data_IF_032948499333
#
_entry.id   IF_032948499333
#
_cell.length_a   1.000
_cell.length_b   1.000
_cell.length_c   1.000
_cell.angle_alpha   90.00
_cell.angle_beta   90.00
_cell.angle_gamma   90.00
#
_symmetry.space_group_name_H-M   'P 1'
#
loop_
_entity.id
_entity.type
_entity.pdbx_description
1 polymer ?
#
# COMPACT_ATOMS: atom_id res chain seq x y z
N UNK A 1 18.22 -42.40 -41.16
CA UNK A 1 18.55 -41.19 -40.31
C UNK A 1 18.35 -40.01 -40.07
N UNK A 2 17.25 -39.51 -39.08
CA UNK A 2 16.54 -38.25 -39.07
C UNK A 2 17.57 -37.15 -38.78
N UNK A 3 17.83 -36.23 -39.79
CA UNK A 3 18.71 -35.02 -39.46
C UNK A 3 17.65 -34.02 -38.16
N UNK A 4 17.83 -33.87 -37.24
CA UNK A 4 17.09 -32.84 -36.36
C UNK A 4 17.99 -31.47 -36.54
N UNK A 5 17.67 -30.65 -36.43
CA UNK A 5 17.83 -29.14 -36.67
C UNK A 5 17.51 -28.33 -35.26
N UNK A 6 18.54 -27.48 -34.67
CA UNK A 6 18.34 -26.90 -33.78
C UNK A 6 18.24 -25.63 -33.65
N UNK A 7 17.58 -24.55 -33.70
CA UNK A 7 18.09 -23.22 -33.70
C UNK A 7 18.82 -22.83 -32.38
N UNK A 8 20.11 -22.47 -32.64
CA UNK A 8 20.94 -21.45 -31.78
C UNK A 8 19.71 -19.94 -31.92
N UNK A 9 19.61 -19.77 -30.86
CA UNK A 9 19.11 -17.97 -30.32
C UNK A 9 20.31 -17.31 -30.09
N UNK A 10 20.63 -16.74 -30.68
CA UNK A 10 22.10 -15.58 -30.57
C UNK A 10 20.95 -14.48 -29.65
N UNK A 11 21.44 -14.16 -28.23
CA UNK A 11 21.22 -12.98 -27.47
C UNK A 11 21.81 -12.16 -27.65
N UNK A 12 21.80 -10.61 -28.44
CA UNK A 12 22.78 -9.48 -28.51
C UNK A 12 22.53 -8.63 -27.41
N UNK A 13 23.40 -8.99 -26.25
CA UNK A 13 23.09 -8.12 -25.45
C UNK A 13 23.42 -6.50 -25.48
N UNK A 14 22.59 -5.62 -25.30
CA UNK A 14 22.57 -4.20 -24.94
C UNK A 14 23.88 -4.02 -24.06
N UNK A 15 24.78 -3.03 -24.44
CA UNK A 15 25.58 -2.75 -23.49
C UNK A 15 25.49 -0.63 -23.25
N UNK A 16 24.96 -0.30 -21.80
CA UNK A 16 24.57 0.45 -22.06
C UNK A 16 26.07 1.06 -21.78
N UNK A 17 26.81 2.35 -23.04
CA UNK A 17 27.68 3.07 -22.17
C UNK A 17 27.31 4.53 -21.71
N UNK A 18 27.63 4.48 -20.44
CA UNK A 18 27.75 5.63 -19.16
C UNK A 18 28.40 6.24 -20.09
N UNK A 19 28.29 7.55 -20.37
CA UNK A 19 29.04 8.80 -20.75
C UNK A 19 29.30 9.58 -19.42
N UNK A 20 30.60 9.22 -18.56
CA UNK A 20 30.76 9.41 -17.60
C UNK A 20 31.65 10.85 -18.14
N UNK A 21 30.98 12.22 -17.68
CA UNK A 21 31.98 13.32 -17.95
C UNK A 21 32.92 13.15 -17.87
N UNK A 22 33.93 14.11 -18.57
CA UNK A 22 35.66 14.15 -17.73
C UNK A 22 35.90 14.30 -16.52
N UNK A 23 35.90 13.16 -15.71
CA UNK A 23 36.39 13.87 -13.99
C UNK A 23 38.21 14.12 -14.49
N UNK A 24 38.58 14.93 -13.77
CA UNK A 24 40.37 15.29 -13.93
C UNK A 24 40.31 14.29 -12.22
N UNK A 25 41.00 13.42 -13.13
CA UNK A 25 41.69 12.64 -12.07
C UNK A 25 43.02 12.26 -11.60
N UNK A 26 43.33 13.89 -12.63
CA UNK A 26 45.06 13.57 -12.39
C UNK A 26 45.55 15.25 -12.76
N UNK A 27 46.77 15.36 -12.19
CA UNK A 27 47.23 17.02 -12.06
C UNK A 27 48.26 16.80 -13.20
N UNK A 28 48.32 17.45 -14.35
CA UNK A 28 49.38 17.48 -15.43
C UNK A 28 50.65 18.39 -14.76
N UNK A 29 51.38 17.72 -15.01
CA UNK A 29 52.86 18.11 -14.76
C UNK A 29 54.21 18.39 -16.00
N UNK A 30 54.85 19.03 -15.93
CA UNK A 30 55.76 19.66 -16.95
C UNK A 30 57.03 20.24 -16.63
N UNK A 31 58.21 19.59 -16.81
CA UNK A 31 59.39 19.93 -15.76
C UNK A 31 60.33 19.70 -17.17
N UNK A 32 61.72 20.17 -16.95
CA UNK A 32 63.07 20.22 -17.96
C UNK A 32 64.37 19.49 -16.77
N UNK A 33 64.53 18.37 -17.29
CA UNK A 33 65.42 17.55 -16.50
C UNK A 33 66.67 18.09 -17.13
N UNK A 34 67.73 18.25 -15.53
CA UNK A 34 68.82 18.61 -15.60
C UNK A 34 69.97 17.94 -14.74
N UNK A 35 71.50 18.04 -15.33
CA UNK A 35 72.40 17.13 -14.64
C UNK A 35 72.74 17.73 -13.81
N UNK A 36 73.08 17.37 -12.35
CA UNK A 36 73.78 17.66 -11.03
C UNK A 36 75.24 18.31 -11.19
N UNK A 37 75.62 19.43 -12.54
CA UNK A 37 76.73 20.11 -12.09
C UNK A 37 76.48 21.55 -11.87
N UNK A 38 75.36 21.73 -10.87
CA UNK A 38 75.33 23.06 -9.96
C UNK A 38 74.10 22.96 -8.99
N UNK A 39 74.81 23.64 -7.41
CA UNK A 39 74.14 24.20 -6.50
C UNK A 39 73.03 25.38 -7.03
N UNK A 40 71.58 24.78 -7.29
CA UNK A 40 70.42 25.73 -6.70
C UNK A 40 70.42 27.11 -5.97
N UNK A 41 70.80 27.94 -6.19
CA UNK A 41 71.00 29.21 -5.91
C UNK A 41 69.63 30.83 -6.20
N UNK A 42 68.72 31.06 -5.45
CA UNK A 42 67.55 32.07 -6.31
C UNK A 42 68.26 33.02 -6.92
N UNK A 43 67.93 32.78 -8.14
CA UNK A 43 67.98 33.91 -8.94
C UNK A 43 69.62 33.95 -9.94
N UNK A 44 70.10 32.76 -10.06
CA UNK A 44 71.14 31.95 -11.16
C UNK A 44 70.87 31.16 -11.74
N UNK A 45 71.28 30.75 -13.00
CA UNK A 45 70.85 29.64 -13.79
C UNK A 45 71.93 28.62 -13.17
N UNK A 46 70.83 27.43 -13.52
CA UNK A 46 71.84 25.92 -13.43
C UNK A 46 72.44 25.83 -14.51
N UNK A 47 73.98 25.77 -14.63
CA UNK A 47 75.17 25.58 -15.28
C UNK A 47 75.03 23.98 -15.44
N UNK A 48 73.69 23.48 -15.18
CA UNK A 48 73.63 21.66 -15.52
C UNK A 48 73.53 21.23 -17.39
N UNK A 49 74.17 20.22 -17.87
CA UNK A 49 74.10 19.93 -18.87
C UNK A 49 72.38 18.95 -18.77
N UNK A 50 72.19 19.60 -19.97
CA UNK A 50 70.15 19.12 -20.38
C UNK A 50 70.24 17.33 -20.79
N UNK A 51 69.15 16.69 -19.59
CA UNK A 51 69.48 15.37 -19.92
C UNK A 51 68.54 15.06 -21.35
N UNK A 52 68.86 14.81 -22.73
CA UNK A 52 68.14 14.59 -23.64
C UNK A 52 67.99 13.36 -23.87
N UNK A 53 66.77 12.95 -24.28
CA UNK A 53 66.50 11.30 -24.79
C UNK A 53 66.53 10.30 -23.96
N UNK A 54 66.62 10.74 -22.81
CA UNK A 54 67.18 9.27 -21.65
C UNK A 54 65.61 9.45 -20.87
N UNK A 55 65.61 7.66 -20.82
CA UNK A 55 64.50 7.20 -19.71
C UNK A 55 64.79 7.26 -18.21
N UNK A 56 64.06 8.10 -17.67
CA UNK A 56 64.39 8.64 -16.38
C UNK A 56 63.37 8.27 -15.27
N UNK A 57 63.45 7.96 -13.95
CA UNK A 57 62.02 7.55 -12.98
C UNK A 57 62.36 9.06 -12.92
N UNK A 58 60.59 9.19 -12.50
CA UNK A 58 60.58 10.85 -11.76
C UNK A 58 59.08 9.96 -10.52
N UNK A 59 59.62 10.54 -9.12
CA UNK A 59 58.66 10.41 -8.20
C UNK A 59 57.90 11.66 -7.39
N UNK A 60 56.53 11.28 -7.75
CA UNK A 60 55.66 12.25 -6.61
C UNK A 60 55.09 11.61 -5.79
N UNK A 61 54.84 12.70 -4.80
CA UNK A 61 54.56 12.38 -3.33
C UNK A 61 53.58 13.62 -3.02
N UNK A 62 52.46 13.34 -2.34
CA UNK A 62 51.56 14.58 -1.54
C UNK A 62 51.60 13.84 0.09
N UNK A 63 52.38 15.00 0.73
CA UNK A 63 52.44 15.42 2.39
C UNK A 63 51.36 16.20 2.56
N UNK A 64 50.95 16.05 3.96
CA UNK A 64 50.17 16.29 4.67
C UNK A 64 50.80 17.31 5.57
N UNK A 65 50.28 18.47 5.94
CA UNK A 65 50.68 19.46 6.96
C UNK A 65 52.16 20.31 6.73
N UNK A 66 53.53 19.78 6.77
CA UNK A 66 54.45 20.47 6.54
C UNK A 66 55.04 19.51 5.47
N UNK A 67 56.09 20.54 4.97
CA UNK A 67 57.22 19.36 3.76
C UNK A 67 57.77 17.88 4.42
N UNK A 68 58.10 17.81 5.56
CA UNK A 68 58.04 16.62 6.23
C UNK A 68 56.97 16.06 7.32
N UNK A 69 55.72 16.14 6.57
CA UNK A 69 54.54 15.58 7.00
C UNK A 69 54.20 13.99 6.61
N UNK A 70 52.84 13.49 7.43
CA UNK A 70 52.59 12.17 6.85
C UNK A 70 52.51 12.10 4.95
N UNK A 71 53.35 11.12 4.64
CA UNK A 71 53.07 10.70 3.47
C UNK A 71 51.75 10.01 2.89
N UNK A 72 50.80 10.88 2.48
CA UNK A 72 49.12 10.58 2.22
C UNK A 72 49.49 9.82 0.85
N UNK A 73 50.25 9.96 -0.28
CA UNK A 73 49.92 9.28 -1.44
C UNK A 73 51.27 9.55 -2.27
N UNK A 74 52.07 8.52 -3.33
CA UNK A 74 53.22 8.23 -4.24
C UNK A 74 52.65 7.41 -4.96
N UNK A 75 53.22 8.11 -5.97
CA UNK A 75 53.71 6.99 -7.08
C UNK A 75 54.78 7.38 -7.94
N UNK A 76 55.31 6.48 -9.39
CA UNK A 76 56.17 6.45 -9.65
C UNK A 76 55.91 6.42 -11.60
N UNK A 77 56.69 7.10 -12.37
CA UNK A 77 56.53 7.32 -13.86
C UNK A 77 57.55 6.94 -14.52
N UNK A 78 57.80 6.03 -15.51
CA UNK A 78 58.80 6.31 -16.10
C UNK A 78 58.73 6.60 -17.52
N UNK A 79 59.40 7.91 -17.80
CA UNK A 79 59.46 9.23 -18.90
C UNK A 79 60.67 8.52 -19.45
N UNK A 80 60.28 9.17 -21.09
CA UNK A 80 61.72 9.59 -21.86
C UNK A 80 61.59 11.47 -21.41
N UNK A 81 62.72 11.87 -21.54
CA UNK A 81 62.81 13.54 -22.04
C UNK A 81 63.08 13.46 -23.60
N UNK A 82 62.40 15.05 -23.74
CA UNK A 82 62.65 15.03 -25.30
C UNK A 82 64.17 15.95 -25.59
N UNK A 83 64.40 16.56 -26.81
CA UNK A 83 65.77 17.02 -26.77
C UNK A 83 66.53 18.12 -26.20
N UNK A 84 65.39 18.92 -25.36
CA UNK A 84 66.07 19.86 -24.57
C UNK A 84 65.32 19.42 -22.80
N UNK A 85 65.53 18.02 -22.83
CA UNK A 85 64.89 17.23 -21.56
C UNK A 85 63.85 17.59 -21.04
N UNK A 86 62.63 17.95 -21.38
CA UNK A 86 61.76 18.18 -20.99
C UNK A 86 60.39 16.66 -20.98
N UNK A 87 59.92 16.62 -20.02
CA UNK A 87 58.99 15.91 -19.70
C UNK A 87 57.71 16.11 -19.30
N UNK A 88 56.73 15.39 -19.73
CA UNK A 88 55.09 15.54 -19.26
C UNK A 88 54.67 14.42 -18.72
N UNK A 89 53.97 14.42 -17.63
CA UNK A 89 52.92 13.31 -17.30
C UNK A 89 51.29 14.13 -16.48
N UNK A 90 51.08 12.95 -16.17
CA UNK A 90 49.17 13.37 -15.70
C UNK A 90 50.12 12.80 -13.98
N UNK A 91 49.88 13.30 -12.82
CA UNK A 91 50.12 12.72 -11.64
C UNK A 91 48.65 12.28 -11.21
N UNK A 92 48.84 11.05 -10.81
CA UNK A 92 47.59 10.40 -10.48
C UNK A 92 47.83 8.62 -11.32
N UNK A 93 48.45 9.16 -12.38
CA UNK A 93 48.41 7.84 -13.69
C UNK A 93 49.83 7.19 -13.67
N UNK A 94 50.64 7.88 -12.42
CA UNK A 94 52.10 6.75 -12.13
C UNK A 94 51.68 5.29 -11.51
N UNK A 95 53.19 4.59 -11.23
CA UNK A 95 52.26 3.62 -10.74
C UNK A 95 52.48 3.89 -8.81
N UNK A 96 51.53 3.73 -8.65
CA UNK A 96 51.24 3.84 -7.33
C UNK A 96 52.05 3.33 -6.00
N UNK A 97 53.12 3.78 -5.28
CA UNK A 97 53.62 2.96 -4.13
C UNK A 97 53.06 2.88 -2.89
N UNK A 98 53.02 1.15 -2.18
CA UNK A 98 52.41 0.33 -1.65
C UNK A 98 52.50 1.45 -0.06
N UNK A 99 53.70 2.35 0.04
CA UNK A 99 53.32 2.87 1.03
C UNK A 99 52.85 4.27 1.30
N UNK A 100 52.59 4.99 0.37
CA UNK A 100 51.15 5.93 0.31
C UNK A 100 49.77 5.29 1.26
N UNK A 101 49.68 6.29 2.16
CA UNK A 101 48.52 6.14 2.58
C UNK A 101 47.06 5.97 1.66
N UNK A 102 46.82 6.55 1.02
CA UNK A 102 46.12 6.13 -0.48
C UNK A 102 46.90 5.48 -1.19
N UNK A 103 46.16 4.96 -2.37
CA UNK A 103 46.87 4.09 -3.47
C UNK A 103 46.06 5.06 -4.89
N UNK A 104 45.18 5.81 -4.74
CA UNK A 104 44.27 6.83 -5.76
C UNK A 104 44.80 7.90 -5.63
N UNK A 105 44.90 9.00 -6.30
CA UNK A 105 45.45 10.29 -5.95
C UNK A 105 43.95 11.02 -5.37
N UNK A 106 42.86 10.57 -5.98
CA UNK A 106 41.17 11.06 -5.57
C UNK A 106 40.82 10.34 -4.36
N UNK A 107 41.63 9.49 -3.45
CA UNK A 107 40.80 9.12 -2.68
C UNK A 107 41.32 10.45 -1.10
N UNK A 108 42.46 11.61 -1.60
CA UNK A 108 43.31 12.36 -1.03
C UNK A 108 41.94 13.10 -1.05
N UNK A 109 41.48 13.61 1.25
CA UNK A 109 40.93 15.15 1.18
C UNK A 109 41.43 16.28 1.07
N UNK A 110 41.44 16.81 -0.18
CA UNK A 110 42.14 17.75 -0.97
C UNK A 110 41.68 19.40 0.21
N UNK A 111 40.76 19.00 1.04
CA UNK A 111 40.51 20.47 1.97
C UNK A 111 40.66 20.24 3.47
N UNK A 112 40.90 19.40 3.78
CA UNK A 112 41.46 19.02 5.16
C UNK A 112 42.37 20.11 6.04
N UNK A 113 43.90 19.84 5.52
CA UNK A 113 45.03 20.15 5.38
C UNK A 113 45.69 21.20 4.49
N UNK A 114 46.78 21.95 4.49
CA UNK A 114 48.13 22.06 3.72
C UNK A 114 48.48 20.47 3.00
N UNK A 115 48.64 20.78 2.11
CA UNK A 115 48.86 19.87 0.82
C UNK A 115 50.17 20.59 0.24
N UNK A 116 51.66 19.48 0.05
CA UNK A 116 52.80 19.47 -0.36
C UNK A 116 53.49 18.44 -1.70
N UNK A 117 53.56 19.10 -2.80
CA UNK A 117 54.26 18.26 -3.44
C UNK A 117 55.66 17.74 -3.90
N UNK A 118 55.97 16.87 -3.44
CA UNK A 118 57.53 16.51 -3.12
C UNK A 118 57.33 15.79 -4.63
N UNK A 119 58.97 16.18 -5.19
CA UNK A 119 59.17 16.08 -6.54
C UNK A 119 60.74 15.15 -6.23
N UNK A 120 61.26 14.12 -6.86
CA UNK A 120 62.29 12.80 -6.81
C UNK A 120 62.51 12.75 -7.75
N UNK A 121 64.06 12.60 -8.48
CA UNK A 121 64.36 12.08 -9.69
C UNK A 121 65.02 11.09 -9.60
N UNK A 122 64.90 10.13 -10.51
CA UNK A 122 66.26 8.80 -10.57
C UNK A 122 66.60 8.87 -11.73
N UNK A 123 67.47 9.43 -12.21
CA UNK A 123 68.26 9.94 -13.48
C UNK A 123 68.84 7.89 -14.27
N UNK A 124 69.58 7.51 -13.63
CA UNK A 124 69.79 5.87 -14.30
C UNK A 124 68.68 4.85 -13.43
N UNK A 125 67.62 4.71 -13.24
CA UNK A 125 66.42 3.90 -12.47
C UNK A 125 67.51 2.84 -11.83
N UNK A 126 68.23 3.40 -11.24
CA UNK A 126 68.50 2.13 -10.13
C UNK A 126 68.02 2.05 -8.85
N UNK A 127 66.41 3.07 -8.73
CA UNK A 127 66.13 3.18 -7.48
C UNK A 127 66.21 4.00 -6.51
N UNK A 128 67.22 4.66 -6.75
CA UNK A 128 67.94 6.16 -6.21
C UNK A 128 67.30 7.51 -6.57
N UNK A 129 66.26 7.29 -5.80
CA UNK A 129 65.67 9.50 -6.56
C UNK A 129 66.32 10.04 -5.53
N UNK A 130 66.42 10.90 -6.23
CA UNK A 130 67.03 12.29 -5.32
C UNK A 130 66.03 13.75 -5.50
N UNK A 131 65.97 14.11 -4.58
CA UNK A 131 65.27 15.37 -3.98
C UNK A 131 65.35 16.62 -5.38
N UNK A 132 64.30 16.90 -5.90
CA UNK A 132 64.07 18.11 -6.33
C UNK A 132 63.57 19.49 -6.12
N UNK A 133 62.31 19.33 -5.25
CA UNK A 133 61.76 20.41 -4.34
C UNK A 133 60.85 19.79 -3.77
N UNK A 134 59.96 20.30 -2.57
CA UNK A 134 59.15 20.29 -1.82
C UNK A 134 58.20 21.91 -2.36
N UNK A 135 56.90 21.81 -2.44
CA UNK A 135 56.15 22.64 -2.75
C UNK A 135 55.15 22.78 -2.32
N UNK A 136 54.41 23.80 -1.60
CA UNK A 136 53.02 23.88 -0.92
C UNK A 136 51.88 23.78 -2.36
N UNK A 137 50.96 23.17 -2.58
CA UNK A 137 50.27 23.15 -3.10
C UNK A 137 49.15 24.19 -2.76
N UNK A 138 48.42 25.14 -3.51
CA UNK A 138 47.70 26.49 -3.42
C UNK A 138 46.12 26.32 -4.41
N UNK A 139 45.37 26.21 -3.49
CA UNK A 139 44.10 26.51 -4.73
C UNK A 139 43.86 26.85 -5.98
N UNK A 140 43.06 26.31 -6.72
CA UNK A 140 42.80 27.03 -7.93
C UNK A 140 41.79 27.83 -8.17
N UNK A 141 41.20 28.59 -8.91
CA UNK A 141 39.76 29.07 -8.58
C UNK A 141 38.81 28.32 -9.31
N UNK A 142 38.68 27.18 -9.55
CA UNK A 142 37.50 26.13 -9.44
C UNK A 142 37.78 25.25 -8.15
N UNK A 143 38.87 25.46 -7.57
CA UNK A 143 38.85 24.49 -5.92
C UNK A 143 38.00 25.63 -5.06
N UNK A 144 38.32 26.74 -5.37
CA UNK A 144 37.97 28.05 -4.35
C UNK A 144 36.30 27.83 -4.04
N UNK A 145 35.79 27.94 -5.13
CA UNK A 145 34.08 27.51 -5.66
C UNK A 145 33.54 26.17 -4.76
N UNK A 146 34.13 25.10 -4.66
CA UNK A 146 33.59 24.03 -4.01
C UNK A 146 33.98 24.24 -2.67
N UNK A 147 34.94 25.00 -1.95
CA UNK A 147 35.24 25.40 -0.93
C UNK A 147 33.82 26.04 -0.07
N UNK A 148 33.37 26.95 -0.98
CA UNK A 148 32.44 27.58 -0.62
C UNK A 148 30.86 27.51 -0.71
N UNK A 149 30.56 25.77 -1.15
CA UNK A 149 29.35 25.15 -1.21
C UNK A 149 28.93 24.82 0.03
N UNK A 150 27.70 25.25 0.64
CA UNK A 150 27.31 24.82 1.97
C UNK A 150 27.47 23.27 1.78
N UNK A 151 28.07 22.32 2.67
CA UNK A 151 27.86 21.34 3.00
C UNK A 151 26.38 20.63 3.54
N UNK A 152 25.94 20.16 2.36
CA UNK A 152 24.61 19.07 2.91
C UNK A 152 24.40 18.34 3.92
N UNK A 153 24.48 18.51 5.25
CA UNK A 153 23.96 17.56 6.43
C UNK A 153 23.46 16.51 6.10
N UNK A 154 24.28 15.18 6.72
CA UNK A 154 22.88 14.32 6.45
C UNK A 154 21.89 14.33 6.96
N UNK A 155 20.38 13.90 5.74
CA UNK A 155 19.10 13.91 6.96
C UNK A 155 18.77 12.32 7.79
N UNK A 156 17.72 12.65 7.95
CA UNK A 156 17.18 11.32 8.84
C UNK A 156 16.19 10.44 7.85
N UNK A 157 15.95 9.28 8.02
CA UNK A 157 14.94 8.95 6.91
C UNK A 157 13.63 9.31 7.27
N UNK A 158 13.25 10.54 8.43
CA UNK A 158 11.77 11.10 8.23
C UNK A 158 11.63 12.26 7.77
N UNK A 159 12.84 12.44 6.48
CA UNK A 159 13.37 13.99 6.48
C UNK A 159 13.54 13.91 4.42
N UNK A 160 12.87 14.77 4.23
CA UNK A 160 13.26 15.44 2.62
C UNK A 160 13.85 16.40 2.30
N UNK A 161 14.77 16.73 1.81
CA UNK A 161 15.65 17.89 0.93
C UNK A 161 15.15 18.79 0.23
N UNK A 162 14.76 19.81 0.44
CA UNK A 162 14.15 21.17 -0.80
C UNK A 162 15.17 21.44 -1.24
N UNK A 163 14.97 22.06 -2.58
CA UNK A 163 15.46 23.39 -3.48
C UNK A 163 16.05 23.94 -3.25
N UNK A 164 15.99 24.83 -1.65
CA UNK A 164 16.62 25.52 -0.83
C UNK A 164 17.55 25.21 0.37
N UNK A 165 18.10 23.66 0.14
CA UNK A 165 18.92 22.59 0.20
C UNK A 165 18.60 22.71 1.99
N UNK A 166 16.94 23.08 2.49
CA UNK A 166 16.71 23.13 3.63
C UNK A 166 16.37 21.43 4.20
N UNK A 167 16.55 20.39 5.27
CA UNK A 167 15.66 19.73 5.27
C UNK A 167 14.40 19.53 5.85
N UNK A 168 13.13 19.66 5.39
CA UNK A 168 11.91 19.15 5.82
C UNK A 168 11.29 17.64 6.43
N UNK A 169 10.44 17.56 7.62
CA UNK A 169 9.33 16.61 7.47
C UNK A 169 9.08 16.20 6.42
N UNK A 170 8.64 14.31 6.52
CA UNK A 170 8.20 13.65 5.60
C UNK A 170 7.33 13.15 6.21
N UNK A 171 5.70 14.06 6.48
CA UNK A 171 5.00 13.53 7.10
C UNK A 171 3.38 13.76 6.34
N UNK A 172 2.47 13.12 6.23
CA UNK A 172 0.87 13.27 5.77
C UNK A 172 0.77 14.34 4.76
N UNK A 173 1.32 15.47 5.65
CA UNK A 173 0.62 16.80 4.99
C UNK A 173 1.30 17.13 3.82
N UNK A 174 2.86 16.59 4.02
CA UNK A 174 4.12 17.02 2.99
C UNK A 174 3.99 16.32 1.87
N UNK A 175 2.66 15.06 1.88
CA UNK A 175 2.45 14.32 0.57
C UNK A 175 1.10 14.17 0.37
N UNK A 176 0.41 15.28 1.11
CA UNK A 176 -0.99 15.61 0.77
C UNK A 176 -2.14 14.40 0.94
N UNK A 177 -1.59 13.82 2.30
CA UNK A 177 -2.53 12.48 2.38
C UNK A 177 -3.04 12.87 3.98
N UNK A 178 -3.36 14.23 4.18
CA UNK A 178 -4.26 14.36 5.47
C UNK A 178 -5.48 13.75 5.63
N UNK A 179 -6.18 13.19 4.91
CA UNK A 179 -7.45 12.65 4.83
C UNK A 179 -7.77 10.87 4.94
N UNK A 180 -6.03 10.70 4.76
CA UNK A 180 -5.65 9.36 4.62
C UNK A 180 -5.45 8.66 6.51
N UNK A 181 -6.44 8.20 7.04
CA UNK A 181 -6.52 7.15 8.32
C UNK A 181 -5.70 5.78 7.88
N UNK A 182 -4.19 6.10 9.23
CA UNK A 182 -3.61 4.59 8.96
C UNK A 182 -3.75 3.84 10.08
N UNK A 183 -5.31 3.49 10.38
CA UNK A 183 -5.62 2.20 11.43
C UNK A 183 -5.89 0.94 10.68
N UNK A 184 -5.58 0.18 11.44
CA UNK A 184 -6.14 -1.45 11.15
C UNK A 184 -7.72 -1.49 11.06
N UNK A 185 -8.29 -2.11 9.67
CA UNK A 185 -9.86 -2.14 9.62
C UNK A 185 -10.14 -2.72 10.60
N UNK A 186 -9.89 -3.42 11.42
CA UNK A 186 -9.96 -4.34 12.87
C UNK A 186 -10.43 -3.30 13.44
N UNK A 187 -10.29 -1.84 13.93
CA UNK A 187 -10.46 -0.61 15.11
C UNK A 187 -10.99 0.07 14.54
N UNK A 188 -11.11 0.39 13.12
CA UNK A 188 -11.90 1.84 12.57
C UNK A 188 -13.39 1.84 12.65
N UNK A 189 -13.46 2.93 13.10
CA UNK A 189 -14.82 3.83 13.56
C UNK A 189 -15.55 3.86 12.44
N UNK A 190 -15.05 4.41 11.08
CA UNK A 190 -15.57 5.32 10.61
C UNK A 190 -14.93 6.39 10.43
N UNK A 191 -15.05 7.19 9.31
CA UNK A 191 -14.82 8.97 9.55
C UNK A 191 -15.41 9.65 8.55
N UNK A 192 -15.51 10.92 8.82
CA UNK A 192 -16.88 11.89 8.15
C UNK A 192 -16.03 12.26 6.51
N UNK A 193 -14.54 12.10 7.03
CA UNK A 193 -13.90 12.10 5.21
C UNK A 193 -14.37 10.77 4.05
N UNK A 194 -15.20 9.94 4.96
CA UNK A 194 -15.79 8.88 4.02
C UNK A 194 -17.33 8.88 3.43
N UNK A 195 -17.69 9.52 2.60
CA UNK A 195 -18.81 9.65 2.02
C UNK A 195 -19.92 8.64 1.81
N UNK A 196 -18.65 7.40 1.39
CA UNK A 196 -20.01 5.94 1.35
C UNK A 196 -18.79 5.05 1.18
N UNK A 197 -18.93 3.90 1.97
CA UNK A 197 -18.07 2.65 2.57
C UNK A 197 -17.86 1.84 1.61
N UNK A 198 -18.54 1.48 0.35
CA UNK A 198 -18.89 0.80 -0.43
C UNK A 198 -19.79 0.11 -0.33
N UNK A 199 -19.54 -1.16 -1.24
CA UNK A 199 -20.15 -2.36 -1.32
C UNK A 199 -19.72 -3.75 -1.16
N UNK A 200 -20.22 -4.34 0.07
CA UNK A 200 -19.42 -6.22 0.34
C UNK A 200 -20.10 -6.89 -0.46
N UNK A 201 -19.10 -7.05 -1.55
CA UNK A 201 -19.55 -7.97 -3.09
C UNK A 201 -18.91 -9.56 -2.28
N UNK A 202 -18.58 -9.46 -1.23
CA UNK A 202 -18.38 -10.94 -1.06
C UNK A 202 -17.77 -11.18 1.01
N UNK A 203 -18.28 -11.85 1.34
CA UNK A 203 -18.07 -12.37 2.98
C UNK A 203 -19.31 -11.56 3.86
N UNK A 204 -19.02 -12.04 5.05
CA UNK A 204 -20.02 -11.33 5.86
C UNK A 204 -19.93 -9.92 6.56
N UNK A 205 -21.21 -9.43 6.74
CA UNK A 205 -20.85 -7.85 7.81
C UNK A 205 -21.03 -8.34 9.27
N UNK A 206 -19.71 -8.61 9.69
CA UNK A 206 -19.83 -8.70 11.36
C UNK A 206 -19.40 -7.71 11.96
N UNK A 207 -20.66 -6.58 11.80
CA UNK A 207 -20.09 -5.78 12.92
C UNK A 207 -21.49 -6.05 13.87
N UNK A 208 -21.64 -4.69 15.00
CA UNK A 208 -23.08 -5.26 16.00
C UNK A 208 -23.97 -4.90 15.46
N UNK A 209 -24.83 -4.70 16.11
CA UNK A 209 -26.76 -4.25 15.52
C UNK A 209 -26.38 -3.09 14.42
N UNK A 210 -26.97 -3.24 13.39
CA UNK A 210 -27.12 -1.73 12.57
C UNK A 210 -28.34 -0.44 13.26
N UNK A 211 -27.31 0.19 13.44
CA UNK A 211 -28.47 1.45 13.84
C UNK A 211 -28.22 2.34 12.13
N UNK A 212 -29.46 2.39 11.80
CA UNK A 212 -29.96 3.40 10.28
C UNK A 212 -30.45 4.42 10.85
N UNK A 213 -30.37 5.67 10.53
CA UNK A 213 -31.07 6.60 10.64
C UNK A 213 -32.74 6.76 9.57
N UNK A 214 -31.87 6.30 8.44
CA UNK A 214 -32.95 5.98 7.10
C UNK A 214 -33.68 4.44 6.85
N UNK A 215 -34.32 3.99 6.10
CA UNK A 215 -34.77 2.82 5.40
C UNK A 215 -33.67 1.92 4.92
N UNK A 216 -33.93 1.01 5.90
CA UNK A 216 -33.05 -0.94 5.03
C UNK A 216 -33.50 -1.44 4.66
N UNK A 217 -33.33 -1.56 3.23
CA UNK A 217 -33.76 -2.51 1.91
C UNK A 217 -32.88 -3.38 1.58
N UNK A 218 -33.79 -5.10 1.25
CA UNK A 218 -32.97 -6.24 1.27
C UNK A 218 -34.15 -7.17 0.68
N UNK A 219 -33.33 -8.15 -0.07
CA UNK A 219 -33.98 -9.16 -0.89
C UNK A 219 -34.93 -9.81 0.28
N UNK A 220 -34.18 -9.87 0.87
CA UNK A 220 -35.13 -10.95 2.48
C UNK A 220 -34.47 -10.14 3.68
N UNK A 221 -35.45 -10.29 4.71
CA UNK A 221 -35.02 -9.84 6.37
C UNK A 221 -35.07 -11.39 6.60
N UNK A 222 -34.66 -12.08 7.59
CA UNK A 222 -34.46 -13.66 7.74
C UNK A 222 -34.30 -13.32 9.71
N UNK A 223 -34.69 -14.08 10.22
CA UNK A 223 -33.80 -14.84 11.41
C UNK A 223 -33.34 -15.58 11.32
N UNK A 224 -32.47 -15.94 11.62
CA UNK A 224 -31.60 -17.39 12.21
C UNK A 224 -32.41 -18.83 12.36
N UNK A 225 -32.23 -19.86 11.26
CA UNK A 225 -33.46 -20.74 11.55
C UNK A 225 -35.10 -20.42 11.35
N UNK A 226 -35.44 -19.41 10.77
CA UNK A 226 -36.42 -18.93 10.63
C UNK A 226 -37.15 -19.66 9.15
N UNK A 227 -38.44 -20.42 9.20
CA UNK A 227 -39.58 -21.00 8.20
C UNK A 227 -40.11 -19.76 7.51
N UNK A 228 -40.42 -20.37 6.32
CA UNK A 228 -41.22 -19.46 5.17
C UNK A 228 -43.08 -19.56 5.56
N UNK A 229 -43.17 -19.91 6.29
CA UNK A 229 -44.59 -20.13 7.25
C UNK A 229 -44.68 -18.86 7.95
N UNK A 230 -43.63 -18.35 8.64
CA UNK A 230 -43.43 -17.70 9.66
C UNK A 230 -43.31 -16.00 9.42
N UNK A 231 -44.25 -15.02 10.33
CA UNK A 231 -44.14 -13.68 10.16
C UNK A 231 -42.89 -13.41 11.09
N UNK A 232 -42.02 -11.90 10.90
CA UNK A 232 -41.21 -11.61 11.44
C UNK A 232 -41.99 -10.41 12.24
N UNK A 233 -41.48 -10.25 13.41
CA UNK A 233 -41.88 -8.86 14.24
C UNK A 233 -40.75 -8.05 13.80
N UNK A 234 -41.22 -6.59 13.93
CA UNK A 234 -39.85 -5.33 14.40
C UNK A 234 -39.03 -5.84 15.64
N UNK A 235 -38.83 -6.66 16.46
CA UNK A 235 -38.41 -7.06 17.75
C UNK A 235 -37.32 -8.46 17.01
N UNK A 236 -37.64 -8.66 16.19
CA UNK A 236 -37.41 -9.80 15.53
C UNK A 236 -37.24 -10.83 16.25
N UNK A 237 -38.43 -11.06 16.47
CA UNK A 237 -39.18 -12.30 17.22
C UNK A 237 -40.35 -12.87 16.19
N UNK A 238 -40.50 -14.29 16.29
CA UNK A 238 -41.86 -15.05 15.20
C UNK A 238 -43.34 -14.49 16.08
N UNK A 239 -43.88 -14.12 14.59
CA UNK A 239 -45.23 -13.84 15.06
C UNK A 239 -46.03 -15.55 15.60
N UNK A 240 -46.28 -15.47 16.49
CA UNK A 240 -46.95 -17.18 17.55
C UNK A 240 -48.15 -17.08 17.18
N UNK A 241 -49.07 -15.80 16.31
CA UNK A 241 -50.42 -16.07 16.58
C UNK A 241 -50.86 -17.04 15.18
N UNK A 242 -51.99 -17.68 15.77
CA UNK A 242 -52.69 -18.61 14.53
C UNK A 242 -54.02 -17.01 13.49
N UNK A 243 -53.27 -17.14 12.34
CA UNK A 243 -53.69 -15.79 11.23
C UNK A 243 -55.29 -16.97 11.10
N UNK A 244 -56.34 -16.62 11.18
CA UNK A 244 -57.63 -16.98 10.38
C UNK A 244 -57.76 -16.63 9.44
N UNK A 245 -57.01 -17.90 7.68
CA UNK A 245 -56.88 -17.61 6.85
C UNK A 245 -58.14 -17.25 6.02
N UNK A 246 -59.71 -17.38 6.13
CA UNK A 246 -60.45 -17.35 5.81
C UNK A 246 -61.53 -17.91 6.57
N UNK A 247 -62.60 -17.11 6.80
CA UNK A 247 -64.10 -17.00 7.26
C UNK A 247 -64.55 -17.50 6.08
N UNK A 248 -65.80 -19.10 6.32
CA UNK A 248 -66.93 -19.65 5.44
C UNK A 248 -67.57 -19.61 5.68
N UNK A 249 -68.95 -18.71 4.90
CA UNK A 249 -70.13 -19.42 5.25
C UNK A 249 -70.70 -20.08 4.56
N UNK A 250 -71.56 -21.30 5.24
CA UNK A 250 -72.53 -22.40 4.83
C UNK A 250 -73.62 -21.77 4.97
N UNK A 251 -74.78 -22.54 4.50
CA UNK A 251 -75.93 -22.93 4.46
C UNK A 251 -76.75 -24.59 4.60
N UNK A 252 -76.87 -24.58 5.84
CA UNK A 252 -77.49 -26.36 5.50
C UNK A 252 -79.03 -26.20 5.34
N UNK A 253 -79.49 -27.09 4.55
CA UNK A 253 -81.00 -27.14 4.64
C UNK A 253 -81.93 -28.77 5.03
N UNK A 254 -82.75 -28.83 5.36
CA UNK A 254 -82.94 -29.90 6.04
C UNK A 254 -85.21 -29.80 5.59
N UNK A 255 -85.36 -31.01 5.32
CA UNK A 255 -87.13 -31.15 5.35
C UNK A 255 -86.93 -32.01 6.75
N UNK A 256 -87.68 -31.39 8.04
CA UNK A 256 -88.51 -32.10 9.36
C UNK A 256 -88.90 -33.27 9.18
N UNK A 257 -88.98 -34.25 10.10
CA UNK A 257 -90.22 -34.81 10.04
C UNK A 257 -90.96 -34.52 11.42
N UNK A 258 -92.19 -34.87 11.29
CA UNK A 258 -93.09 -34.78 12.95
C UNK A 258 -92.35 -34.66 13.95
N UNK A 259 -92.64 -33.63 14.96
CA UNK A 259 -92.17 -33.52 16.27
C UNK A 259 -90.32 -33.59 16.29
N UNK A 260 -89.59 -33.36 14.92
CA UNK A 260 -88.31 -33.58 14.74
C UNK A 260 -87.87 -32.39 15.89
N UNK A 261 -86.54 -32.56 16.92
CA UNK A 261 -85.86 -30.92 17.29
C UNK A 261 -84.78 -31.14 17.21
N UNK A 262 -84.04 -32.16 16.66
CA UNK A 262 -82.60 -31.96 16.00
C UNK A 262 -82.03 -32.49 14.93
N UNK A 263 -80.82 -31.51 14.58
CA UNK A 263 -80.51 -31.35 13.69
C UNK A 263 -79.05 -31.67 13.99
N UNK A 264 -78.17 -31.94 12.64
CA UNK A 264 -76.69 -32.71 12.47
C UNK A 264 -76.82 -31.42 11.70
N UNK A 265 -75.61 -30.13 11.37
CA UNK A 265 -74.78 -29.58 10.79
C UNK A 265 -73.73 -30.18 9.56
N UNK A 266 -73.58 -29.54 8.75
CA UNK A 266 -72.15 -30.28 7.69
C UNK A 266 -70.93 -29.80 8.54
N UNK A 267 -70.84 -28.76 9.30
CA UNK A 267 -69.29 -28.06 10.09
C UNK A 267 -69.70 -27.78 11.49
N UNK A 268 -68.84 -27.74 11.84
CA UNK A 268 -69.12 -27.00 13.73
C UNK A 268 -69.12 -25.32 13.33
N UNK A 269 -70.01 -24.80 14.11
CA UNK A 269 -69.64 -23.22 13.47
C UNK A 269 -68.77 -23.10 14.17
N UNK A 270 -68.26 -21.51 13.67
CA UNK A 270 -66.64 -20.68 14.47
C UNK A 270 -67.77 -20.64 16.12
N UNK A 271 -66.93 -20.31 16.96
CA UNK A 271 -67.15 -19.87 17.88
C UNK A 271 -67.73 -18.36 18.18
N UNK A 272 -67.22 -17.40 16.89
CA UNK A 272 -67.57 -16.53 16.50
C UNK A 272 -68.66 -16.58 15.29
N UNK A 273 -69.68 -17.04 15.22
CA UNK A 273 -70.21 -17.93 14.36
C UNK A 273 -71.71 -17.44 14.81
N UNK A 274 -72.41 -16.08 14.59
CA UNK A 274 -74.19 -15.95 15.11
C UNK A 274 -75.09 -17.05 13.64
N UNK A 275 -75.02 -18.44 14.75
CA UNK A 275 -75.81 -19.40 13.98
C UNK A 275 -77.18 -18.77 13.53
N UNK A 276 -77.65 -18.63 12.29
CA UNK A 276 -79.15 -18.56 12.06
C UNK A 276 -80.20 -19.34 11.98
N UNK A 277 -80.82 -19.71 12.30
CA UNK A 277 -82.24 -20.67 12.27
C UNK A 277 -83.78 -20.65 11.33
N UNK A 278 -83.66 -20.56 10.45
CA UNK A 278 -85.43 -20.47 9.52
C UNK A 278 -86.17 -21.47 9.84
N UNK A 279 -87.42 -21.86 10.07
CA UNK A 279 -88.59 -22.27 9.42
C UNK A 279 -88.97 -21.72 8.55
N UNK A 280 -89.59 -22.54 7.21
CA UNK A 280 -90.63 -22.05 6.18
C UNK A 280 -89.94 -20.97 5.73
N UNK A 281 -88.71 -20.10 5.75
CA UNK A 281 -88.36 -19.34 5.57
C UNK A 281 -87.76 -17.82 6.39
N UNK A 282 -88.91 -17.91 7.76
CA UNK A 282 -88.92 -17.37 8.75
C UNK A 282 -88.24 -17.65 9.82
N UNK A 283 -87.15 -16.43 10.02
CA UNK A 283 -85.93 -16.31 11.18
C UNK A 283 -86.32 -16.32 12.49
N UNK A 284 -85.94 -17.68 12.79
CA UNK A 284 -86.13 -17.91 14.85
C UNK A 284 -85.51 -17.56 15.59
N UNK A 285 -85.85 -17.21 16.68
CA UNK A 285 -85.45 -16.51 17.90
C UNK A 285 -83.89 -17.66 18.39
N UNK A 286 -82.98 -16.68 18.73
CA UNK A 286 -81.90 -17.42 19.18
C UNK A 286 -82.02 -18.34 20.26
N UNK A 287 -82.91 -18.18 21.41
CA UNK A 287 -83.40 -18.73 22.15
C UNK A 287 -83.83 -19.90 21.99
N UNK A 288 -85.07 -20.28 20.83
CA UNK A 288 -85.40 -21.55 20.47
C UNK A 288 -84.28 -22.44 20.19
N UNK A 289 -83.36 -22.61 20.30
CA UNK A 289 -82.49 -23.25 20.00
C UNK A 289 -81.25 -23.09 20.38
N UNK A 290 -80.39 -24.54 20.99
CA UNK A 290 -79.55 -24.70 21.55
C UNK A 290 -77.92 -25.51 20.24
N UNK A 291 -77.14 -24.67 19.98
CA UNK A 291 -76.02 -25.42 18.83
C UNK A 291 -74.99 -26.20 20.39
N UNK A 292 -74.32 -27.09 19.75
CA UNK A 292 -73.27 -27.98 20.53
C UNK A 292 -72.82 -28.64 19.51
N UNK A 293 -70.77 -28.60 19.38
CA UNK A 293 -70.84 -29.23 18.22
C UNK A 293 -70.95 -28.78 16.90
N UNK A 294 -71.55 -29.73 16.41
CA UNK A 294 -72.40 -30.11 15.01
C UNK A 294 -74.07 -29.72 15.01
N UNK A 295 -74.28 -30.24 16.62
CA UNK A 295 -75.82 -30.47 16.94
C UNK A 295 -76.46 -28.99 16.97
N UNK A 296 -77.49 -28.96 16.25
CA UNK A 296 -78.87 -28.08 16.91
C UNK A 296 -79.87 -28.89 17.53
N UNK A 297 -80.00 -28.31 18.21
CA UNK A 297 -81.27 -28.66 19.27
C UNK A 297 -82.28 -27.57 19.07
N UNK A 298 -84.30 -27.84 18.48
CA UNK A 298 -84.59 -26.92 18.64
C UNK A 298 -85.77 -26.81 19.54
N UNK A 299 -85.52 -25.73 19.99
CA UNK A 299 -86.58 -25.76 21.45
C UNK A 299 -88.13 -25.17 20.72
N UNK A 300 -89.40 -25.93 20.69
CA UNK A 300 -90.72 -25.68 20.74
C UNK A 300 -91.43 -24.83 21.59
N UNK A 301 -90.97 -24.59 23.01
CA UNK A 301 -91.62 -23.62 24.19
C UNK A 301 -91.19 -22.62 24.08
N UNK A 302 -89.40 -22.62 23.02
CA UNK A 302 -89.35 -20.54 22.98
C UNK A 302 -89.69 -20.66 22.06
N UNK A 303 -90.56 -20.74 20.68
CA UNK A 303 -91.13 -20.71 19.92
C UNK A 303 -92.44 -20.60 19.64
N UNK A 304 -93.37 -20.16 20.67
CA UNK A 304 -94.52 -20.12 20.85
C UNK A 304 -95.20 -21.74 20.98
N UNK A 305 -94.38 -22.70 21.40
CA UNK A 305 -94.81 -23.75 21.42
C UNK A 305 -94.87 -24.32 20.38
N UNK A 306 -94.65 -24.10 18.86
CA UNK A 306 -94.78 -24.56 17.72
C UNK A 306 -93.35 -25.78 17.59
N UNK A 307 -94.56 -26.90 17.70
CA UNK A 307 -93.63 -28.19 16.73
C UNK A 307 -93.40 -28.20 15.53
N UNK A 308 -92.28 -29.41 15.01
CA UNK A 308 -92.34 -29.08 13.57
C UNK A 308 -92.84 -29.92 13.19
N UNK A 309 -93.72 -29.84 12.11
CA UNK A 309 -93.98 -30.90 11.01
C UNK A 309 -93.20 -31.51 9.91
N UNK A 310 -93.79 -32.95 9.71
CA UNK A 310 -93.66 -33.10 8.91
C UNK A 310 -93.41 -32.39 6.87
N UNK A 311 -92.16 -32.40 6.69
CA UNK A 311 -92.24 -31.33 5.31
C UNK A 311 -91.36 -29.78 5.74
N UNK A 312 -91.41 -29.41 7.40
CA UNK A 312 -90.83 -28.16 6.91
C UNK A 312 -89.59 -28.14 7.02
N UNK A 313 -89.23 -26.69 6.09
CA UNK A 313 -87.89 -26.42 5.36
C UNK A 313 -87.04 -25.99 6.69
N UNK A 314 -86.02 -26.26 7.21
CA UNK A 314 -85.38 -25.98 8.29
C UNK A 314 -83.92 -25.64 7.65
N UNK A 315 -82.72 -24.11 7.93
CA UNK A 315 -82.41 -23.65 6.89
C UNK A 315 -81.17 -23.55 8.19
N UNK A 316 -79.90 -23.22 8.22
CA UNK A 316 -78.78 -22.98 9.50
C UNK A 316 -78.32 -22.11 8.65
N UNK A 317 -78.35 -20.64 8.22
CA UNK A 317 -76.72 -20.10 8.25
C UNK A 317 -75.75 -20.00 9.67
N UNK A 318 -74.41 -20.11 8.94
CA UNK A 318 -73.31 -19.79 9.72
C UNK A 318 -72.09 -20.05 9.29
N UNK A 319 -71.09 -19.28 9.95
CA UNK A 319 -69.61 -19.65 9.53
C UNK A 319 -68.97 -20.99 10.43
N UNK A 320 -67.88 -21.41 9.61
CA UNK A 320 -67.33 -22.06 9.70
C UNK A 320 -65.74 -21.64 9.93
#
# INVERSE_FOLDING_TARGET
>A
MKNLLIPLLVIIGLSNNALFGQVADGISYQAVALDESGKEIAGQDISGNIINGKAINVRFSMIEGTPEGELLYREVHSVNTDQYGLFSVIIGHGNASADGKFQELTDIDWGADRLYLKVEIDIKRSGNFKLMGIQQMMAVPFAFYSLNSPVIKAGTVSQYLRGDKTWQTLDKSAVGLGNVENTGLSSWNGSSNLNTVGTISSGSWNAGPLNSSGTITGSSFVRRGGTSSQFLKADGSVDNNTYITGIREINDEFSASDGQSRFTLSHRPSEDSNLKMFINGIRISNSAYNVSGNSVTYLPANNGSNNLRSGDRIQFDYYY
#
